data_IF_545778749259
#
_entry.id   IF_545778749259
#
_cell.length_a   1.000
_cell.length_b   1.000
_cell.length_c   1.000
_cell.angle_alpha   90.00
_cell.angle_beta   90.00
_cell.angle_gamma   90.00
#
_symmetry.space_group_name_H-M   'P 1'
#
loop_
_entity.id
_entity.type
_entity.pdbx_description
1 polymer ?
#
# COMPACT_ATOMS: atom_id res chain seq x y z
N UNK A 1 14.17 1.07 18.20
CA UNK A 1 14.67 2.27 17.63
C UNK A 1 15.28 3.19 19.21
N UNK A 2 16.58 3.43 19.65
CA UNK A 2 16.85 4.55 20.48
C UNK A 2 16.97 5.64 19.86
N UNK A 3 16.19 7.15 20.67
CA UNK A 3 16.28 7.97 20.31
C UNK A 3 17.09 8.74 20.67
N UNK A 4 17.40 9.41 20.41
CA UNK A 4 18.52 10.84 21.08
C UNK A 4 18.13 11.99 20.89
N UNK A 5 18.41 13.17 21.81
CA UNK A 5 18.42 14.66 21.24
C UNK A 5 19.56 14.91 21.52
N UNK A 6 19.70 15.83 20.36
CA UNK A 6 20.85 17.02 19.98
C UNK A 6 20.57 18.36 20.65
N UNK A 7 21.04 18.63 21.53
CA UNK A 7 20.78 19.80 22.09
C UNK A 7 21.17 21.12 21.14
N UNK A 8 22.38 20.77 20.68
CA UNK A 8 23.12 22.25 19.44
C UNK A 8 22.42 22.38 18.35
N UNK A 9 21.48 21.10 17.74
CA UNK A 9 20.83 21.34 16.85
C UNK A 9 18.90 21.52 16.77
N UNK A 10 18.97 21.70 19.15
CA UNK A 10 17.08 21.33 18.94
C UNK A 10 16.51 20.61 18.41
N UNK A 11 17.00 18.94 18.11
CA UNK A 11 16.47 17.82 17.34
C UNK A 11 16.30 17.01 18.00
N UNK A 12 15.34 15.89 17.96
CA UNK A 12 15.72 14.32 18.00
C UNK A 12 16.33 13.81 16.83
N UNK A 13 17.01 12.51 16.93
CA UNK A 13 17.26 11.48 16.04
C UNK A 13 17.31 10.62 16.28
N UNK A 14 16.74 8.92 15.70
CA UNK A 14 17.07 7.99 16.12
C UNK A 14 17.81 7.26 15.16
N UNK A 15 18.75 6.47 15.74
CA UNK A 15 19.64 5.00 14.97
C UNK A 15 18.37 4.25 14.48
N UNK A 16 17.72 3.86 13.81
CA UNK A 16 17.11 2.48 13.03
C UNK A 16 17.73 1.26 12.37
N UNK A 17 18.27 0.06 12.72
CA UNK A 17 18.53 -1.30 12.17
C UNK A 17 17.09 -1.50 11.54
N UNK A 18 17.52 -2.19 9.97
CA UNK A 18 16.89 -2.85 9.06
C UNK A 18 17.73 -3.82 8.40
N UNK A 19 16.65 -4.93 8.88
CA UNK A 19 17.17 -6.40 8.72
C UNK A 19 16.47 -7.11 7.25
N UNK A 20 17.00 -7.46 6.00
CA UNK A 20 16.09 -8.08 5.14
C UNK A 20 17.13 -9.41 4.95
N UNK A 21 16.23 -10.67 4.78
CA UNK A 21 16.80 -12.24 4.53
C UNK A 21 17.34 -12.32 3.38
N UNK A 22 16.36 -11.14 1.91
CA UNK A 22 17.34 -11.83 0.70
C UNK A 22 18.63 -10.80 0.46
N UNK A 23 19.75 -11.08 -0.25
CA UNK A 23 20.94 -10.48 -0.78
C UNK A 23 20.57 -9.56 -1.26
N UNK A 24 19.29 -8.77 -1.74
CA UNK A 24 19.24 -8.03 -2.66
C UNK A 24 17.87 -7.36 -2.46
N UNK A 25 17.59 -5.65 -2.41
CA UNK A 25 16.77 -5.44 -1.45
C UNK A 25 15.55 -4.58 -2.51
N UNK A 26 14.38 -4.54 -2.21
CA UNK A 26 13.35 -3.70 -2.59
C UNK A 26 14.02 -2.53 -1.43
N UNK A 27 12.93 -1.18 -2.08
CA UNK A 27 13.02 -0.32 -1.49
C UNK A 27 12.51 -0.06 -0.21
N UNK A 28 13.12 0.70 0.97
CA UNK A 28 12.68 0.98 2.28
C UNK A 28 11.52 1.68 2.63
N UNK A 29 10.20 1.37 2.25
CA UNK A 29 9.34 2.01 3.14
C UNK A 29 9.27 2.49 4.28
N UNK A 30 9.14 3.91 5.04
CA UNK A 30 9.21 4.13 6.23
C UNK A 30 7.82 4.71 6.80
N UNK A 31 7.34 4.73 7.88
CA UNK A 31 6.23 4.86 8.99
C UNK A 31 6.40 5.52 10.71
N UNK A 32 5.90 6.03 10.30
CA UNK A 32 5.99 6.70 12.00
C UNK A 32 4.39 6.58 12.49
N UNK A 33 4.68 6.03 13.83
CA UNK A 33 3.42 5.98 14.58
C UNK A 33 3.41 6.99 16.05
N UNK A 34 2.76 7.92 15.83
CA UNK A 34 2.37 8.82 17.01
C UNK A 34 1.50 8.29 17.96
N UNK A 35 1.88 8.30 18.70
CA UNK A 35 1.39 7.67 19.86
C UNK A 35 -0.03 8.53 20.58
N UNK A 36 0.52 10.00 20.57
CA UNK A 36 -0.19 11.16 21.29
C UNK A 36 -1.59 11.01 20.53
N UNK A 37 -1.69 11.10 19.26
CA UNK A 37 -2.91 11.17 18.69
C UNK A 37 -3.29 9.93 17.73
N UNK A 38 -2.59 8.57 17.83
CA UNK A 38 -3.13 7.75 17.25
C UNK A 38 -2.39 7.48 16.05
N UNK A 39 -2.25 8.55 14.93
CA UNK A 39 -2.09 8.04 13.87
C UNK A 39 -1.02 7.57 12.99
N UNK A 40 -1.24 7.12 12.10
CA UNK A 40 0.40 6.51 11.19
C UNK A 40 0.35 7.56 9.78
N UNK A 41 1.70 7.52 9.97
CA UNK A 41 1.79 8.69 8.85
C UNK A 41 3.24 7.93 7.89
N UNK A 42 3.06 7.74 6.37
CA UNK A 42 4.17 7.43 5.46
C UNK A 42 5.33 8.48 5.72
N UNK A 43 6.40 7.79 6.24
CA UNK A 43 7.57 9.04 6.14
C UNK A 43 8.03 9.25 4.98
N UNK A 44 8.38 10.29 4.22
CA UNK A 44 9.26 10.35 2.90
C UNK A 44 10.40 11.21 3.35
N UNK A 45 11.69 10.96 3.03
CA UNK A 45 13.17 11.52 3.52
C UNK A 45 12.63 12.74 2.75
N UNK A 46 13.10 14.19 2.82
CA UNK A 46 13.23 15.60 2.77
C UNK A 46 14.84 15.70 2.76
N UNK A 47 15.30 16.16 0.89
CA UNK A 47 14.81 15.68 -0.28
C UNK A 47 14.05 14.32 -0.64
N UNK A 48 13.19 14.91 -1.15
CA UNK A 48 12.26 13.01 -1.48
C UNK A 48 13.55 11.90 -2.31
N UNK A 49 13.72 11.00 -1.83
CA UNK A 49 14.50 9.96 -2.66
C UNK A 49 14.42 8.59 -1.65
N UNK A 50 14.44 7.84 -3.06
CA UNK A 50 14.44 6.42 -2.47
C UNK A 50 16.01 5.75 -1.70
N UNK A 51 15.46 5.43 -0.32
CA UNK A 51 16.38 4.42 0.25
C UNK A 51 16.09 2.92 0.43
N UNK A 52 17.14 2.69 -0.33
CA UNK A 52 17.29 1.20 -0.63
C UNK A 52 17.83 0.22 0.22
N UNK A 53 17.47 -0.76 0.52
CA UNK A 53 18.27 -1.52 1.38
C UNK A 53 19.73 -2.04 0.99
N UNK A 54 20.93 -2.08 1.07
CA UNK A 54 22.05 -3.06 1.08
C UNK A 54 22.65 -3.18 2.23
N UNK A 55 23.57 -4.36 2.36
CA UNK A 55 23.83 -5.03 3.36
C UNK A 55 25.08 -4.26 3.88
N UNK A 56 25.49 -3.87 5.48
CA UNK A 56 25.95 -3.67 5.79
C UNK A 56 25.96 -1.92 5.49
N UNK A 57 25.06 -1.25 4.84
CA UNK A 57 24.78 -0.09 4.26
C UNK A 57 24.49 0.74 5.66
N UNK A 58 24.88 2.03 5.22
CA UNK A 58 24.33 3.14 5.93
C UNK A 58 24.14 4.21 5.73
N UNK A 59 22.92 4.90 5.85
CA UNK A 59 22.35 5.86 5.47
C UNK A 59 21.93 6.79 6.32
N UNK A 60 22.76 8.41 5.71
CA UNK A 60 22.57 9.13 7.05
C UNK A 60 23.79 9.57 8.38
N UNK A 61 23.78 10.21 9.05
CA UNK A 61 24.63 10.71 10.52
C UNK A 61 24.11 10.86 11.72
N UNK A 62 25.04 11.14 12.38
CA UNK A 62 24.32 11.93 13.56
C UNK A 62 24.35 13.80 12.92
N UNK A 63 25.51 13.52 12.14
CA UNK A 63 25.80 14.67 11.55
C UNK A 63 25.42 15.16 10.75
N UNK A 64 24.50 14.44 9.83
CA UNK A 64 23.87 14.83 8.40
C UNK A 64 22.48 13.78 8.77
N UNK A 65 21.48 13.82 9.39
CA UNK A 65 20.58 12.71 9.52
C UNK A 65 19.51 13.03 8.50
N UNK A 66 18.83 11.84 8.14
CA UNK A 66 17.80 11.73 7.19
C UNK A 66 16.61 12.55 8.11
N UNK A 67 16.38 13.15 7.25
CA UNK A 67 14.83 14.39 7.54
C UNK A 67 13.63 13.72 6.92
N UNK A 68 12.71 13.30 7.58
CA UNK A 68 11.40 12.78 7.09
C UNK A 68 10.43 13.90 7.41
N UNK A 69 9.67 13.84 6.20
CA UNK A 69 7.63 14.60 6.06
C UNK A 69 6.99 13.35 6.55
N UNK A 70 5.71 13.46 7.39
CA UNK A 70 4.97 12.40 7.88
C UNK A 70 3.52 13.29 6.60
N UNK A 71 3.34 11.71 5.95
CA UNK A 71 1.93 12.17 5.19
C UNK A 71 0.77 11.30 6.44
N UNK A 72 -0.01 11.51 6.74
CA UNK A 72 -1.21 10.89 7.71
C UNK A 72 -1.84 10.00 6.11
N UNK A 73 -1.71 8.13 6.64
CA UNK A 73 -2.04 7.81 6.10
C UNK A 73 -3.44 6.94 6.85
N UNK A 74 -4.41 6.34 6.15
CA UNK A 74 -5.72 5.78 7.31
C UNK A 74 -5.79 4.03 6.24
N UNK A 75 -6.61 3.51 7.23
CA UNK A 75 -6.97 2.58 6.82
C UNK A 75 -8.52 1.82 6.34
N UNK A 76 -8.31 1.31 5.16
CA UNK A 76 -9.63 0.66 4.62
C UNK A 76 -10.09 -0.84 4.59
N UNK A 77 -10.90 -1.05 5.24
CA UNK A 77 -10.99 -2.61 5.92
C UNK A 77 -12.66 -2.89 5.07
N UNK A 78 -11.84 -4.04 3.78
CA UNK A 78 -12.32 -4.26 3.10
C UNK A 78 -13.16 -6.09 3.92
N UNK A 79 -14.89 -6.19 4.02
CA UNK A 79 -15.36 -7.19 4.69
C UNK A 79 -16.04 -7.91 3.40
N UNK A 80 -15.18 -9.10 3.37
CA UNK A 80 -15.25 -9.99 2.48
C UNK A 80 -16.29 -11.40 3.09
N UNK A 81 -17.20 -11.90 2.25
CA UNK A 81 -17.86 -13.02 2.64
C UNK A 81 -17.54 -14.14 1.21
N UNK A 82 -17.91 -15.25 2.26
CA UNK A 82 -17.13 -16.39 1.09
C UNK A 82 -18.41 -16.30 -0.12
N UNK A 83 -17.72 -16.43 -1.56
CA UNK A 83 -18.30 -16.07 -2.58
C UNK A 83 -17.66 -14.52 -3.47
N UNK A 84 -18.49 -14.01 -4.35
CA UNK A 84 -18.40 -12.80 -4.93
C UNK A 84 -18.69 -11.77 -4.35
N UNK A 85 -17.82 -10.41 -3.83
CA UNK A 85 -17.48 -9.67 -3.94
C UNK A 85 -17.75 -8.58 -4.17
N UNK A 86 -18.67 -7.34 -3.96
CA UNK A 86 -17.83 -6.00 -5.05
C UNK A 86 -17.23 -5.62 -4.04
N UNK A 87 -16.23 -4.72 -4.53
CA UNK A 87 -15.15 -3.77 -3.69
C UNK A 87 -14.59 -2.74 -4.80
N UNK A 88 -14.33 -1.60 -3.52
CA UNK A 88 -13.35 -0.58 -4.41
C UNK A 88 -12.33 -0.07 -3.75
N UNK A 89 -11.53 0.44 -3.87
CA UNK A 89 -10.65 1.21 -3.20
C UNK A 89 -10.75 2.70 -3.21
N UNK A 90 -10.95 3.31 -1.88
CA UNK A 90 -11.00 4.61 -1.52
C UNK A 90 -10.02 5.27 -1.06
N UNK A 91 -8.72 4.72 -1.06
CA UNK A 91 -7.83 5.45 -0.62
C UNK A 91 -6.55 5.69 -1.45
N UNK A 92 -5.39 6.78 -1.84
CA UNK A 92 -4.26 6.83 -2.53
C UNK A 92 -3.49 5.84 -1.89
N UNK A 93 -2.78 4.48 -2.95
CA UNK A 93 -1.85 3.77 -2.49
C UNK A 93 -0.92 3.53 -3.68
N UNK A 94 0.22 3.73 -3.95
CA UNK A 94 1.13 3.73 -5.10
C UNK A 94 1.20 2.30 -5.70
N UNK A 95 0.63 0.83 -4.63
CA UNK A 95 0.47 -0.20 -5.03
C UNK A 95 -0.68 -1.02 -5.70
N UNK A 96 -2.09 0.27 -5.62
CA UNK A 96 -3.35 -0.17 -6.59
C UNK A 96 -2.78 -0.30 -8.00
N UNK A 97 -1.85 -0.15 -8.75
CA UNK A 97 -1.50 -1.09 -10.08
C UNK A 97 -0.84 -2.15 -9.62
N UNK A 98 -0.61 -2.80 -8.65
CA UNK A 98 0.38 -4.12 -8.49
C UNK A 98 -1.47 -4.89 -7.82
N UNK A 99 -1.88 -6.17 -8.45
CA UNK A 99 -3.15 -6.82 -8.01
C UNK A 99 -2.30 -7.59 -6.24
N UNK A 100 -1.21 -8.08 -6.58
CA UNK A 100 -0.83 -8.90 -5.67
C UNK A 100 -0.05 -8.20 -4.11
N UNK A 101 0.11 -7.13 -4.43
CA UNK A 101 0.70 -6.04 -3.58
C UNK A 101 -0.84 -5.63 -2.76
N UNK A 102 -1.53 -5.14 -3.78
CA UNK A 102 -2.94 -4.76 -3.12
C UNK A 102 -3.75 -5.99 -2.27
N UNK A 103 -3.19 -7.24 -2.33
CA UNK A 103 -4.31 -8.62 -1.98
C UNK A 103 -3.39 -9.12 -0.76
N UNK A 104 -2.32 -8.73 -0.73
CA UNK A 104 -1.34 -9.84 0.29
C UNK A 104 -1.51 -9.64 1.26
N UNK A 105 -2.19 -9.14 2.32
CA UNK A 105 -2.91 -9.20 3.44
C UNK A 105 -4.35 -9.99 3.55
N UNK A 106 -4.29 -10.79 2.20
CA UNK A 106 -5.68 -11.85 2.26
C UNK A 106 -5.06 -13.22 2.36
N UNK A 107 -5.71 -13.85 2.41
CA UNK A 107 -5.87 -15.75 2.39
C UNK A 107 -6.69 -16.34 1.10
N UNK A 108 -5.63 -16.85 0.36
CA UNK A 108 -6.14 -16.91 -1.21
C UNK A 108 -6.24 -18.39 -1.44
N UNK A 109 -6.93 -18.81 -2.13
CA UNK A 109 -7.01 -20.13 -2.71
C UNK A 109 -6.56 -20.31 -4.43
N UNK A 110 -6.45 -21.12 -4.92
CA UNK A 110 -6.39 -21.94 -6.27
C UNK A 110 -7.96 -20.97 -7.15
N UNK A 111 -8.84 -20.94 -6.43
CA UNK A 111 -9.99 -20.73 -6.96
C UNK A 111 -10.39 -19.57 -7.23
N UNK A 112 -9.40 -18.82 -6.29
CA UNK A 112 -10.29 -17.22 -5.84
C UNK A 112 -9.66 -16.30 -7.03
N UNK A 113 -10.28 -15.52 -7.61
CA UNK A 113 -10.44 -14.63 -8.72
C UNK A 113 -10.91 -13.26 -8.53
N UNK A 114 -10.12 -12.01 -9.09
CA UNK A 114 -10.71 -10.69 -9.22
C UNK A 114 -10.79 -10.58 -10.98
N UNK A 115 -11.87 -9.47 -10.88
CA UNK A 115 -12.32 -8.80 -12.45
C UNK A 115 -12.42 -7.29 -12.27
N UNK A 116 -11.89 -6.71 -12.78
CA UNK A 116 -13.20 -5.50 -13.70
C UNK A 116 -13.71 -5.83 -14.73
N UNK A 117 -14.82 -5.06 -15.02
CA UNK A 117 -15.17 -5.22 -16.72
C UNK A 117 -14.66 -5.96 -17.36
N UNK A 118 -13.71 -5.54 -18.08
CA UNK A 118 -12.70 -6.04 -18.93
C UNK A 118 -11.49 -6.97 -18.48
N UNK A 119 -11.34 -7.08 -17.18
CA UNK A 119 -9.61 -7.73 -17.19
C UNK A 119 -9.62 -8.80 -15.68
N UNK A 120 -9.14 -9.50 -15.59
CA UNK A 120 -8.77 -10.41 -14.56
C UNK A 120 -7.67 -11.08 -13.98
N UNK A 121 -7.79 -11.35 -12.84
CA UNK A 121 -6.80 -12.19 -12.52
C UNK A 121 -6.86 -13.08 -11.58
N UNK A 122 -6.19 -14.55 -11.91
CA UNK A 122 -6.58 -15.43 -10.52
C UNK A 122 -5.71 -15.53 -9.56
N UNK A 123 -5.91 -16.49 -8.70
CA UNK A 123 -4.92 -16.73 -7.62
C UNK A 123 -4.20 -18.36 -7.96
N UNK A 124 -2.72 -18.40 -7.81
CA UNK A 124 -2.25 -19.52 -7.38
C UNK A 124 -1.18 -19.42 -6.80
N UNK A 125 -1.03 -20.96 -5.65
CA UNK A 125 0.15 -20.68 -4.73
C UNK A 125 1.22 -20.49 -5.16
N UNK A 126 1.95 -21.00 -6.14
CA UNK A 126 3.11 -20.45 -6.75
C UNK A 126 3.43 -19.27 -7.25
N UNK A 127 2.70 -18.60 -7.82
CA UNK A 127 2.73 -17.30 -8.74
C UNK A 127 2.00 -16.15 -8.28
N UNK A 128 1.29 -16.06 -7.38
CA UNK A 128 0.29 -15.43 -6.86
C UNK A 128 -0.63 -14.59 -7.81
N UNK A 129 -1.11 -13.58 -7.23
CA UNK A 129 -2.43 -12.96 -8.68
C UNK A 129 -1.64 -12.76 -9.67
N UNK A 130 -2.36 -13.28 -10.94
CA UNK A 130 -1.69 -13.15 -12.39
C UNK A 130 -2.47 -13.31 -13.27
N UNK A 131 -2.67 -12.27 -13.76
CA UNK A 131 -3.42 -12.53 -15.09
C UNK A 131 -3.57 -11.23 -16.37
N UNK A 132 -4.84 -10.85 -16.91
CA UNK A 132 -4.76 -9.45 -17.52
C UNK A 132 -5.45 -8.22 -16.77
N UNK A 133 -5.92 -8.02 -15.57
CA UNK A 133 -6.00 -7.22 -14.60
C UNK A 133 -4.47 -6.84 -14.38
N UNK A 134 -3.54 -7.47 -13.92
CA UNK A 134 -2.43 -6.96 -13.34
C UNK A 134 -1.58 -6.14 -14.87
N UNK A 135 -1.89 -7.06 -16.32
CA UNK A 135 -1.05 -6.01 -16.60
C UNK A 135 -1.63 -5.46 -17.42
N UNK A 136 -2.76 -4.92 -17.36
CA UNK A 136 -3.73 -3.38 -17.49
C UNK A 136 -3.88 -2.40 -16.46
N UNK A 137 -2.97 -2.41 -15.23
CA UNK A 137 -2.81 -1.41 -14.82
C UNK A 137 -3.88 -1.80 -13.56
N UNK A 138 -3.77 -3.08 -13.13
CA UNK A 138 -4.34 -3.24 -11.84
C UNK A 138 -5.52 -2.41 -11.25
N UNK A 139 -5.38 -2.19 -10.21
CA UNK A 139 -6.69 -1.05 -9.15
C UNK A 139 -6.82 0.19 -9.70
N UNK A 140 -7.92 0.45 -9.35
CA UNK A 140 -7.78 1.89 -9.45
C UNK A 140 -9.25 2.97 -8.25
N UNK A 141 -9.20 3.80 -7.95
CA UNK A 141 -9.75 4.23 -7.45
C UNK A 141 -11.59 4.69 -7.72
N UNK A 142 -11.33 5.12 -9.36
CA UNK A 142 -12.96 4.99 -9.89
C UNK A 142 -13.81 4.14 -9.93
N UNK A 143 -13.16 2.78 -10.22
CA UNK A 143 -14.10 1.74 -10.37
C UNK A 143 -14.49 0.56 -9.53
N UNK A 144 -15.13 0.02 -9.69
CA UNK A 144 -15.45 -1.11 -8.87
C UNK A 144 -14.87 -2.26 -9.74
N UNK A 145 -14.98 -3.25 -8.78
CA UNK A 145 -14.32 -5.21 -9.15
C UNK A 145 -15.05 -5.88 -8.32
N UNK A 146 -14.62 -7.29 -8.73
CA UNK A 146 -15.66 -8.36 -8.18
C UNK A 146 -14.76 -9.06 -7.54
N UNK A 147 -14.72 -9.37 -6.99
CA UNK A 147 -13.65 -10.12 -5.67
C UNK A 147 -14.22 -11.75 -5.32
N UNK A 148 -13.78 -13.01 -6.13
CA UNK A 148 -14.28 -14.20 -5.26
C UNK A 148 -13.36 -14.41 -4.20
N UNK A 149 -13.58 -14.64 -2.99
CA UNK A 149 -12.83 -15.13 -1.96
C UNK A 149 -13.69 -16.90 -1.34
N UNK A 150 -12.62 -17.23 -1.02
CA UNK A 150 -12.93 -18.69 -0.81
C UNK A 150 -13.77 -19.01 0.79
N UNK A 151 -13.48 -18.01 1.30
CA UNK A 151 -13.45 -17.82 2.84
C UNK A 151 -13.61 -16.24 3.14
N UNK A 152 -14.62 -16.18 4.26
CA UNK A 152 -14.57 -15.38 4.94
C UNK A 152 -13.88 -14.23 5.64
N UNK A 153 -13.63 -12.94 5.32
CA UNK A 153 -11.98 -12.54 5.87
C UNK A 153 -12.08 -11.09 5.57
N UNK A 154 -11.20 -10.24 6.26
CA UNK A 154 -11.11 -8.97 5.92
C UNK A 154 -9.87 -8.70 5.59
N UNK A 155 -9.85 -7.88 4.25
CA UNK A 155 -9.22 -7.26 3.33
C UNK A 155 -8.66 -5.81 3.95
N UNK A 156 -7.60 -5.78 4.97
CA UNK A 156 -6.98 -4.15 5.31
C UNK A 156 -6.19 -3.89 4.06
N UNK A 157 -6.01 -2.64 3.76
CA UNK A 157 -5.16 -1.99 2.54
C UNK A 157 -5.31 -0.42 3.31
N UNK A 158 -4.12 0.17 2.96
CA UNK A 158 -3.53 1.61 3.57
C UNK A 158 -3.10 2.72 2.48
N UNK A 159 -3.40 3.84 2.86
CA UNK A 159 -3.17 4.86 1.86
C UNK A 159 -3.41 6.39 2.17
N UNK A 160 -3.63 7.49 0.90
CA UNK A 160 -3.35 8.68 2.08
C UNK A 160 -4.81 8.90 1.45
N UNK A 161 -5.59 9.68 2.14
CA UNK A 161 -6.92 10.07 1.59
C UNK A 161 -7.13 10.75 0.76
N UNK A 162 -7.86 10.51 0.04
CA UNK A 162 -8.57 10.86 -1.59
C UNK A 162 -8.90 12.29 -1.85
N UNK A 163 -9.27 13.39 -1.95
CA UNK A 163 -10.16 14.13 -1.91
C UNK A 163 -11.41 13.70 -3.27
N UNK A 164 -12.50 13.18 -3.11
CA UNK A 164 -13.58 13.09 -4.03
C UNK A 164 -13.82 14.12 -4.90
N UNK A 165 -13.50 15.59 -5.08
CA UNK A 165 -13.78 17.06 -5.71
C UNK A 165 -12.37 16.45 -6.83
N UNK A 166 -11.23 15.65 -6.92
CA UNK A 166 -10.27 15.78 -7.66
C UNK A 166 -10.45 14.23 -8.15
N UNK A 167 -11.18 13.53 -7.90
CA UNK A 167 -11.62 12.27 -8.72
C UNK A 167 -13.15 11.99 -9.68
N UNK A 168 -13.48 12.95 -10.38
CA UNK A 168 -14.26 12.60 -10.95
C UNK A 168 -14.20 11.04 -11.65
N UNK A 169 -16.30 10.89 -11.41
CA UNK A 169 -16.02 9.57 -12.32
C UNK A 169 -17.21 9.69 -13.01
N UNK A 170 -16.69 9.09 -14.60
CA UNK A 170 -17.22 9.03 -15.81
C UNK A 170 -18.25 8.36 -16.01
N UNK A 171 -19.62 8.83 -16.15
CA UNK A 171 -21.12 7.72 -16.49
C UNK A 171 -21.44 7.62 -17.42
N UNK A 172 -21.01 6.68 -18.21
CA UNK A 172 -21.68 6.34 -19.89
C UNK A 172 -23.29 6.57 -19.75
N UNK A 173 -24.11 6.62 -20.46
CA UNK A 173 -25.37 6.75 -20.69
C UNK A 173 -25.59 5.52 -21.42
N UNK A 174 -26.53 4.87 -21.00
CA UNK A 174 -27.42 3.68 -21.71
C UNK A 174 -26.38 2.28 -22.18
N UNK A 175 -25.68 2.07 -20.86
CA UNK A 175 -25.07 1.26 -20.39
C UNK A 175 -24.78 0.81 -18.84
N UNK A 176 -24.63 -0.68 -18.39
CA UNK A 176 -23.97 -0.59 -17.11
C UNK A 176 -22.62 -0.24 -16.95
N UNK A 177 -22.23 0.74 -15.37
CA UNK A 177 -21.02 1.36 -15.24
C UNK A 177 -20.63 0.72 -13.49
N UNK A 178 -19.79 -0.19 -13.90
CA UNK A 178 -18.93 -0.37 -12.96
C UNK A 178 -17.81 0.41 -12.11
N UNK A 179 -19.07 1.69 -11.18
CA UNK A 179 -18.42 2.62 -10.43
C UNK A 179 -18.38 2.52 -8.95
#
# INVERSE_FOLDING_TARGET
>A
ANNSYDRDHDMWYTFLTVYNNEKQSGDIEFRMWDASTGKTYLATPTPERTITFVNDGVVGTAKDPIVFDGKEIFFQNLSLVKGWNWISFNLSNSNLPNVSAMLMNGSWTTSDVVKSRDYFDSYSRTKGWTGSLTKNGGFDNVSLFMLHSSDDQILSTDGAMIDPKTMPITVLGGRWNYI
#
